data_IF_237262973685
#
_entry.id   IF_237262973685
#
_cell.length_a   1.000
_cell.length_b   1.000
_cell.length_c   1.000
_cell.angle_alpha   90.00
_cell.angle_beta   90.00
_cell.angle_gamma   90.00
#
_symmetry.space_group_name_H-M   'P 1'
#
loop_
_entity.id
_entity.type
_entity.pdbx_description
1 polymer ?
#
# COMPACT_ATOMS: atom_id res chain seq x y z
N UNK A 1 17.78 20.01 -3.78
CA UNK A 1 17.37 18.56 -3.06
C UNK A 1 16.31 18.17 -3.79
N UNK A 2 17.01 17.35 -5.06
CA UNK A 2 15.92 16.55 -5.45
C UNK A 2 14.86 15.50 -4.51
N UNK A 3 13.90 15.87 -4.48
CA UNK A 3 12.75 15.00 -3.44
C UNK A 3 13.05 14.19 -4.42
N UNK A 4 13.40 12.70 -4.03
CA UNK A 4 13.29 11.48 -4.48
C UNK A 4 12.03 11.11 -4.14
N UNK A 5 11.11 10.85 -5.11
CA UNK A 5 9.44 10.78 -4.78
C UNK A 5 9.51 9.41 -5.33
N UNK A 6 10.05 8.60 -4.11
CA UNK A 6 9.49 7.29 -3.74
C UNK A 6 8.46 7.25 -4.46
N UNK A 7 8.08 5.87 -5.50
CA UNK A 7 7.01 5.57 -6.25
C UNK A 7 6.04 4.96 -5.78
N UNK A 8 4.94 5.50 -5.68
CA UNK A 8 3.79 5.52 -5.06
C UNK A 8 3.27 3.77 -5.75
N UNK A 9 2.69 3.04 -4.79
CA UNK A 9 1.90 1.73 -5.34
C UNK A 9 1.22 1.44 -4.43
N UNK A 10 -0.16 1.31 -4.89
CA UNK A 10 -1.35 1.49 -4.41
C UNK A 10 -2.19 0.12 -4.79
N UNK A 11 -2.38 -0.76 -3.38
CA UNK A 11 -2.95 -2.16 -3.15
C UNK A 11 -4.33 -2.23 -3.44
N UNK A 12 -5.18 -2.40 -4.23
CA UNK A 12 -6.61 -2.19 -4.36
C UNK A 12 -7.37 -4.09 -4.00
N UNK A 13 -8.23 -3.53 -3.00
CA UNK A 13 -9.13 -5.25 -2.86
C UNK A 13 -10.30 -4.49 -2.61
N UNK A 14 -11.33 -6.17 -2.02
CA UNK A 14 -12.81 -5.05 -2.21
C UNK A 14 -12.89 -4.23 -1.26
N UNK A 15 -12.86 -5.21 0.25
CA UNK A 15 -13.50 -4.47 1.44
C UNK A 15 -12.40 -3.72 2.21
N UNK A 16 -11.16 -3.38 1.65
CA UNK A 16 -10.26 -2.98 2.42
C UNK A 16 -9.71 -3.69 3.82
N UNK A 17 -10.30 -5.16 3.90
CA UNK A 17 -10.18 -5.64 5.15
C UNK A 17 -9.39 -6.53 5.61
N UNK A 18 -8.89 -7.52 4.46
CA UNK A 18 -7.74 -8.46 4.83
C UNK A 18 -7.06 -8.49 3.60
N UNK A 19 -6.93 -8.93 2.54
CA UNK A 19 -5.75 -9.24 1.27
C UNK A 19 -5.02 -7.63 1.23
N UNK A 20 -5.18 -6.68 0.65
CA UNK A 20 -5.01 -5.41 0.89
C UNK A 20 -4.12 -4.77 1.63
N UNK A 21 -4.64 -4.89 3.29
CA UNK A 21 -3.62 -4.72 4.48
C UNK A 21 -2.55 -5.66 4.41
N UNK A 22 -2.73 -6.97 4.14
CA UNK A 22 -1.65 -8.11 4.60
C UNK A 22 -0.27 -8.04 3.39
N UNK A 23 -0.93 -7.45 2.20
CA UNK A 23 0.33 -6.76 1.23
C UNK A 23 1.12 -5.31 0.96
N UNK A 24 0.17 -4.36 2.37
CA UNK A 24 0.62 -3.35 2.59
C UNK A 24 1.53 -3.61 3.07
N UNK A 25 1.57 -4.29 4.21
CA UNK A 25 2.22 -4.67 5.54
C UNK A 25 3.65 -5.08 4.95
N UNK A 26 3.29 -6.79 4.16
CA UNK A 26 4.31 -7.27 3.28
C UNK A 26 5.30 -6.32 2.78
N UNK A 27 4.93 -5.50 1.69
CA UNK A 27 5.31 -4.41 1.48
C UNK A 27 5.98 -3.40 1.83
N UNK A 28 5.59 -2.59 2.82
CA UNK A 28 5.93 -2.07 4.12
C UNK A 28 7.62 -2.39 4.60
N UNK A 29 7.04 -3.71 5.13
CA UNK A 29 8.50 -4.72 5.52
C UNK A 29 9.72 -4.73 4.70
N UNK A 30 9.70 -4.76 3.59
CA UNK A 30 10.27 -5.49 2.54
C UNK A 30 10.77 -4.78 1.81
N UNK A 31 10.10 -3.30 1.74
CA UNK A 31 10.42 -2.60 0.80
C UNK A 31 10.01 -0.44 0.79
N UNK A 32 9.94 -0.57 2.16
CA UNK A 32 8.88 0.73 2.64
C UNK A 32 10.13 1.96 2.77
N UNK A 33 11.61 1.52 2.38
CA UNK A 33 12.74 2.53 2.54
C UNK A 33 12.81 3.29 0.86
N UNK A 34 12.40 2.25 0.24
CA UNK A 34 12.20 2.90 -1.53
C UNK A 34 11.00 3.19 -2.40
N UNK A 35 10.04 2.27 -1.47
CA UNK A 35 8.31 2.62 -2.11
C UNK A 35 7.65 3.49 -0.52
N UNK A 36 6.23 4.26 -1.46
CA UNK A 36 5.57 4.25 -0.50
C UNK A 36 3.92 3.75 -1.05
N UNK A 37 4.16 2.73 0.06
CA UNK A 37 3.07 1.75 -0.25
C UNK A 37 1.34 2.40 0.57
N UNK A 38 0.32 2.25 0.13
CA UNK A 38 -0.27 2.35 0.61
C UNK A 38 -1.98 1.42 -0.25
N UNK A 39 -2.90 1.44 1.16
CA UNK A 39 -4.01 0.10 0.57
C UNK A 39 -5.33 0.94 0.66
N UNK A 40 -6.44 0.24 -0.17
CA UNK A 40 -7.65 0.81 -0.58
C UNK A 40 -8.69 -0.39 -0.84
N UNK A 41 -10.14 -0.16 -0.73
CA UNK A 41 -11.23 -0.91 -0.72
C UNK A 41 -12.04 -0.60 -2.32
N UNK A 42 -12.29 -0.86 -3.30
CA UNK A 42 -13.73 -0.57 -4.07
C UNK A 42 -14.83 -0.33 -3.43
N UNK A 43 -14.84 -1.19 -2.62
CA UNK A 43 -16.67 -1.18 -1.63
C UNK A 43 -15.70 -1.33 -0.09
N UNK A 44 -15.56 -0.58 0.47
CA UNK A 44 -14.80 -0.70 1.90
C UNK A 44 -15.88 -1.08 2.64
N UNK A 45 -15.03 -2.38 3.61
CA UNK A 45 -15.76 -2.73 4.37
C UNK A 45 -15.19 -2.14 5.59
N UNK A 46 -16.32 -1.75 6.62
CA UNK A 46 -15.85 -1.18 8.31
C UNK A 46 -16.08 -2.22 9.17
#
# INVERSE_FOLDING_TARGET
>A
MEEETRPLILILCTGNSCRSHMAEGVLQEVAGDVLNVQSAGSDPAG
#
